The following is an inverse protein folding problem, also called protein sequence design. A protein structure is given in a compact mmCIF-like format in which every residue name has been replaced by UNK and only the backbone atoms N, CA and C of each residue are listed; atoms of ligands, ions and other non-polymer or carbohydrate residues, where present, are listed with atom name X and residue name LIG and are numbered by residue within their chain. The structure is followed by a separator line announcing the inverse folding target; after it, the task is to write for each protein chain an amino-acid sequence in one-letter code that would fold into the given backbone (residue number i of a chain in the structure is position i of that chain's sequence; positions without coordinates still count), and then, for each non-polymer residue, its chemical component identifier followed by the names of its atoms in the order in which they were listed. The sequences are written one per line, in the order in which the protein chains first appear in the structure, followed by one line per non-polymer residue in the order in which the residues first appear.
data_IF_826359331097
#
_entry.id   IF_826359331097
#
_cell.length_a   1.000
_cell.length_b   1.000
_cell.length_c   1.000
_cell.angle_alpha   90.00
_cell.angle_beta   90.00
_cell.angle_gamma   90.00
#
_symmetry.space_group_name_H-M   'P 1'
#
loop_
_entity.id
_entity.type
_entity.pdbx_description
1 polymer ?
#
# COMPACT_ATOMS: atom_id res chain seq x y z
N UNK A 1 -5.49 -18.63 -40.71
CA UNK A 1 -4.38 -18.29 -39.71
C UNK A 1 -3.68 -16.39 -39.90
N UNK A 2 -3.88 -15.93 -40.95
CA UNK A 2 -2.92 -14.58 -41.15
C UNK A 2 -3.96 -13.60 -41.08
N UNK A 3 -5.36 -13.64 -41.09
CA UNK A 3 -6.18 -12.88 -40.41
C UNK A 3 -6.44 -12.31 -39.48
N UNK A 4 -5.77 -12.70 -38.28
CA UNK A 4 -5.86 -12.18 -36.80
C UNK A 4 -4.12 -11.32 -36.60
N UNK A 5 -3.17 -11.52 -37.52
CA UNK A 5 -1.94 -10.61 -37.63
C UNK A 5 -2.01 -9.72 -38.45
N UNK A 6 -2.93 -9.90 -39.33
CA UNK A 6 -3.57 -8.37 -40.27
C UNK A 6 -4.15 -7.05 -38.96
N UNK A 7 -5.00 -7.68 -37.79
CA UNK A 7 -6.27 -6.84 -37.14
C UNK A 7 -5.05 -6.10 -35.77
N UNK A 8 -3.96 -6.37 -35.80
CA UNK A 8 -3.14 -6.39 -34.54
C UNK A 8 -1.93 -5.29 -34.75
N UNK A 9 -2.21 -4.86 -36.23
CA UNK A 9 -1.34 -2.99 -36.45
C UNK A 9 -2.30 -1.68 -36.39
N UNK A 10 -3.11 -1.91 -35.40
CA UNK A 10 -4.15 -0.88 -35.44
C UNK A 10 -4.73 -0.66 -34.17
N UNK A 11 -4.15 -1.80 -33.12
CA UNK A 11 -4.78 -1.22 -31.59
C UNK A 11 -3.65 0.14 -31.15
N UNK A 12 -4.10 0.53 -30.75
CA UNK A 12 -3.36 1.71 -29.58
C UNK A 12 -3.21 1.26 -28.63
N UNK A 13 -1.93 0.85 -28.12
CA UNK A 13 -1.29 0.20 -26.95
C UNK A 13 -0.47 1.31 -26.02
N UNK A 14 -0.54 0.79 -24.90
CA UNK A 14 0.25 1.43 -24.26
C UNK A 14 2.11 0.43 -23.86
N UNK A 15 1.95 -0.35 -25.07
CA UNK A 15 3.23 -0.83 -25.00
C UNK A 15 4.49 -0.12 -25.54
N UNK A 16 5.88 -0.21 -24.56
CA UNK A 16 6.86 0.63 -25.51
C UNK A 16 6.66 0.48 -27.44
N UNK A 17 6.83 1.97 -27.63
CA UNK A 17 6.99 1.97 -29.66
C UNK A 17 8.67 1.02 -29.57
N UNK A 18 9.63 1.11 -28.73
CA UNK A 18 10.41 0.01 -28.99
C UNK A 18 11.66 -0.68 -27.40
N UNK A 19 11.52 -1.52 -27.70
CA UNK A 19 11.72 -2.59 -26.24
C UNK A 19 12.84 -2.66 -26.16
N UNK A 20 14.03 -2.25 -27.37
CA UNK A 20 15.78 -1.87 -26.85
C UNK A 20 15.78 -0.85 -26.07
N UNK A 21 14.97 0.17 -26.08
CA UNK A 21 14.83 1.05 -25.52
C UNK A 21 14.61 1.45 -23.93
N UNK A 22 13.55 0.62 -24.29
CA UNK A 22 12.94 0.01 -22.85
C UNK A 22 13.40 -1.06 -21.74
N UNK A 23 14.32 -1.77 -22.63
CA UNK A 23 15.22 -2.58 -21.63
C UNK A 23 16.70 -1.68 -21.36
N UNK A 24 16.94 -1.43 -22.13
CA UNK A 24 18.43 -0.27 -21.53
C UNK A 24 17.62 0.68 -20.85
N UNK A 25 16.71 1.24 -20.84
CA UNK A 25 15.82 2.20 -19.68
C UNK A 25 15.93 1.68 -18.24
N UNK A 26 15.29 0.32 -18.77
CA UNK A 26 14.59 -0.40 -17.31
C UNK A 26 16.03 -0.72 -16.63
N UNK A 27 17.28 -1.42 -17.41
CA UNK A 27 18.53 -1.72 -16.44
C UNK A 27 19.70 -0.68 -16.07
N UNK A 28 19.23 0.89 -16.61
CA UNK A 28 19.67 2.02 -15.71
C UNK A 28 18.69 2.58 -14.53
N UNK A 29 17.69 2.32 -14.96
CA UNK A 29 16.87 2.38 -13.33
C UNK A 29 17.22 1.40 -12.23
N UNK A 30 16.95 0.02 -12.66
CA UNK A 30 17.96 -0.83 -11.58
C UNK A 30 19.06 -0.80 -11.57
N UNK A 31 20.24 -0.52 -11.83
CA UNK A 31 21.46 0.09 -11.57
C UNK A 31 21.22 1.43 -10.77
N UNK A 32 20.88 2.28 -10.80
CA UNK A 32 20.27 3.37 -10.29
C UNK A 32 19.77 3.23 -8.82
N UNK A 33 18.79 2.15 -8.88
CA UNK A 33 18.22 2.08 -7.81
C UNK A 33 18.77 0.89 -6.71
N UNK A 34 19.56 0.36 -7.39
CA UNK A 34 20.48 -0.64 -6.64
C UNK A 34 21.89 0.25 -5.75
N UNK A 35 22.28 1.08 -6.59
CA UNK A 35 23.30 2.04 -5.86
C UNK A 35 22.25 2.89 -4.94
N UNK A 36 21.76 3.71 -4.81
CA UNK A 36 20.73 4.35 -4.32
C UNK A 36 20.51 3.48 -2.40
N UNK A 37 20.21 1.99 -3.05
CA UNK A 37 20.14 1.36 -1.40
C UNK A 37 21.83 0.80 -0.99
N UNK A 38 22.23 0.79 -1.70
CA UNK A 38 23.62 0.15 -1.22
C UNK A 38 24.33 1.25 -0.55
N UNK A 39 24.23 2.63 -1.05
CA UNK A 39 24.99 3.49 -0.59
C UNK A 39 24.13 4.27 0.39
N UNK A 40 22.73 3.91 0.77
CA UNK A 40 21.79 4.76 1.53
C UNK A 40 22.71 5.48 3.34
N UNK A 41 23.68 4.65 3.64
CA UNK A 41 24.76 5.08 4.76
C UNK A 41 25.21 6.25 4.91
N UNK A 42 25.93 6.38 3.54
CA UNK A 42 26.62 7.66 3.05
C UNK A 42 26.04 9.26 2.87
N UNK A 43 24.61 8.50 2.58
CA UNK A 43 23.68 10.19 2.47
C UNK A 43 23.18 10.66 3.85
N UNK A 44 22.70 11.95 3.64
CA UNK A 44 21.87 12.39 5.47
C UNK A 44 20.67 11.35 5.13
N UNK A 45 19.87 11.29 6.55
CA UNK A 45 19.15 11.12 6.85
C UNK A 45 17.80 11.42 6.18
N UNK A 46 17.80 12.62 5.97
CA UNK A 46 16.91 13.77 5.43
C UNK A 46 17.28 14.88 5.73
N UNK A 47 16.97 15.24 3.98
CA UNK A 47 17.69 17.36 3.50
C UNK A 47 16.47 17.55 3.32
N UNK A 48 16.70 19.03 3.65
CA UNK A 48 15.61 19.73 3.47
C UNK A 48 15.44 20.41 1.63
N UNK A 49 14.55 20.23 1.55
CA UNK A 49 14.04 20.51 -0.38
C UNK A 49 14.04 21.49 -0.69
N UNK A 50 14.70 22.28 -1.64
CA UNK A 50 15.55 23.40 -2.40
C UNK A 50 13.56 24.12 -2.38
N UNK A 51 13.84 25.11 -2.70
CA UNK A 51 12.96 26.01 -3.62
C UNK A 51 12.30 25.64 -5.02
N UNK A 52 13.40 25.30 -5.40
CA UNK A 52 13.48 25.04 -7.30
C UNK A 52 12.61 23.75 -7.39
N UNK A 53 13.28 22.74 -6.20
CA UNK A 53 12.69 21.46 -6.13
C UNK A 53 11.35 21.41 -5.82
N UNK A 54 10.53 22.42 -5.47
CA UNK A 54 9.53 22.26 -4.85
C UNK A 54 8.26 23.39 -5.86
N UNK A 55 9.05 24.03 -6.68
CA UNK A 55 8.64 25.23 -7.47
C UNK A 55 8.17 23.72 -8.98
N UNK A 56 8.98 22.84 -9.42
CA UNK A 56 9.00 21.71 -9.52
C UNK A 56 7.55 21.10 -10.29
N UNK A 57 7.04 20.72 -8.87
CA UNK A 57 5.63 20.12 -8.82
C UNK A 57 4.61 21.28 -8.72
N UNK A 58 4.60 22.53 -9.31
CA UNK A 58 4.04 23.18 -9.60
C UNK A 58 3.54 24.07 -11.23
N UNK A 59 3.62 22.71 -11.53
CA UNK A 59 3.55 22.98 -13.01
C UNK A 59 1.83 22.31 -13.76
N UNK A 60 1.34 22.57 -14.96
CA UNK A 60 0.19 22.46 -15.50
C UNK A 60 -0.02 21.06 -15.86
N UNK A 61 -1.53 20.24 -16.19
CA UNK A 61 -0.81 19.31 -16.37
C UNK A 61 -0.54 18.86 -18.14
N UNK A 62 0.12 17.92 -18.25
CA UNK A 62 1.09 18.07 -19.52
C UNK A 62 -0.41 17.15 -20.85
N UNK A 63 -0.56 18.17 -22.31
CA UNK A 63 -1.44 17.70 -22.46
C UNK A 63 -0.73 16.74 -24.19
N UNK A 64 0.48 16.80 -24.23
CA UNK A 64 1.52 15.56 -25.13
C UNK A 64 1.93 14.59 -24.17
N UNK A 65 2.58 13.95 -24.88
CA UNK A 65 3.50 12.67 -24.50
C UNK A 65 4.73 13.02 -24.29
N UNK A 66 5.65 12.66 -23.51
CA UNK A 66 6.71 12.85 -23.11
C UNK A 66 8.11 11.51 -23.01
N UNK A 67 9.01 11.51 -23.63
CA UNK A 67 10.24 10.26 -23.68
C UNK A 67 9.65 9.84 -21.90
N UNK A 68 9.76 8.64 -21.84
CA UNK A 68 9.47 7.97 -19.98
C UNK A 68 11.25 8.79 -19.74
N UNK A 69 12.15 7.92 -20.52
CA UNK A 69 13.69 8.19 -19.86
C UNK A 69 13.84 9.89 -19.40
N UNK A 70 12.86 11.06 -20.10
CA UNK A 70 13.00 12.31 -19.91
C UNK A 70 12.08 12.26 -18.05
N UNK A 71 10.84 11.44 -18.22
CA UNK A 71 10.63 11.38 -16.71
C UNK A 71 11.11 10.74 -15.70
N UNK A 72 11.97 9.77 -16.15
CA UNK A 72 12.96 9.05 -15.18
C UNK A 72 13.86 10.09 -14.51
N UNK A 73 14.44 10.80 -15.54
CA UNK A 73 15.08 11.69 -15.55
C UNK A 73 14.50 12.94 -14.17
N UNK A 74 14.00 13.20 -14.56
CA UNK A 74 12.87 14.43 -13.43
C UNK A 74 12.76 13.18 -11.80
N UNK A 75 12.83 12.88 -12.04
CA UNK A 75 12.38 11.83 -10.97
C UNK A 75 13.54 11.28 -10.01
N UNK A 76 14.71 11.08 -11.31
CA UNK A 76 16.17 10.75 -10.40
C UNK A 76 16.39 12.16 -9.64
N UNK A 77 16.32 13.37 -10.68
CA UNK A 77 16.64 14.60 -9.87
C UNK A 77 15.59 15.05 -8.50
N UNK A 78 14.30 14.86 -8.45
CA UNK A 78 13.24 16.05 -7.85
C UNK A 78 13.32 15.07 -6.71
N UNK A 79 12.83 13.67 -6.94
CA UNK A 79 12.31 13.01 -6.23
C UNK A 79 13.36 12.27 -5.38
N UNK A 80 13.97 11.66 -5.95
CA UNK A 80 14.69 10.65 -4.79
C UNK A 80 15.90 10.80 -4.35
N UNK A 81 16.54 12.19 -4.55
CA UNK A 81 17.02 12.83 -3.14
C UNK A 81 16.19 13.57 -1.79
N UNK A 82 15.59 13.29 -2.32
CA UNK A 82 14.77 14.47 -0.82
C UNK A 82 13.52 13.37 -0.24
N UNK A 83 13.67 11.87 0.42
CA UNK A 83 13.06 11.22 0.74
C UNK A 83 12.82 11.19 2.42
N UNK A 84 11.47 11.31 2.97
CA UNK A 84 11.33 11.42 4.22
C UNK A 84 12.41 10.34 5.30
N UNK A 85 13.52 9.78 4.96
CA UNK A 85 14.48 9.17 5.22
C UNK A 85 13.75 7.69 5.90
N UNK A 86 13.12 6.89 5.31
CA UNK A 86 12.40 5.98 6.32
C UNK A 86 13.41 4.62 6.55
N UNK A 87 14.61 4.27 5.39
CA UNK A 87 15.32 3.49 4.97
C UNK A 87 16.70 3.08 5.46
N UNK A 88 16.97 4.86 5.98
CA UNK A 88 18.28 4.67 6.26
C UNK A 88 18.54 4.40 8.20
N UNK A 89 19.46 3.45 8.02
CA UNK A 89 19.38 3.13 9.75
C UNK A 89 19.61 3.88 10.45
N UNK A 90 19.94 5.17 10.79
CA UNK A 90 19.76 6.11 11.67
C UNK A 90 18.43 6.87 11.91
N UNK A 91 17.16 6.71 11.06
CA UNK A 91 16.01 7.10 10.94
C UNK A 91 15.27 6.23 12.06
N UNK A 92 15.19 7.41 13.29
CA UNK A 92 14.04 6.79 14.13
C UNK A 92 13.12 7.26 14.70
N UNK A 93 12.83 8.20 13.70
CA UNK A 93 11.31 8.98 13.74
C UNK A 93 10.17 7.62 13.61
N UNK A 94 8.88 7.79 14.67
CA UNK A 94 8.00 7.10 14.43
C UNK A 94 7.97 5.49 14.14
N UNK A 95 6.72 4.76 14.19
CA UNK A 95 6.50 3.55 13.64
C UNK A 95 6.52 3.58 11.76
N UNK A 96 7.10 3.85 11.03
CA UNK A 96 6.67 3.53 9.58
C UNK A 96 7.69 2.59 9.00
N UNK A 97 6.61 1.77 8.33
CA UNK A 97 7.07 0.57 7.50
C UNK A 97 8.44 1.20 6.70
N UNK A 98 9.58 0.48 6.82
CA UNK A 98 10.77 0.57 5.60
C UNK A 98 10.80 -0.32 4.35
N UNK A 99 10.86 0.09 3.01
CA UNK A 99 10.63 -0.94 2.02
C UNK A 99 12.24 -1.86 2.47
N UNK A 100 12.73 -2.98 1.65
CA UNK A 100 13.35 -3.36 1.38
C UNK A 100 13.73 -4.17 0.23
N UNK A 101 14.70 -4.66 -0.33
CA UNK A 101 15.48 -4.60 -1.84
C UNK A 101 14.47 -5.71 -2.74
N UNK A 102 14.44 -6.50 -1.65
CA UNK A 102 13.85 -8.51 -1.74
C UNK A 102 12.24 -7.72 -2.46
N UNK A 103 11.33 -7.17 -1.47
CA UNK A 103 9.65 -6.75 -1.11
C UNK A 103 9.90 -5.89 -2.73
N UNK A 104 10.78 -4.69 -2.69
CA UNK A 104 10.53 -4.14 -4.40
C UNK A 104 10.77 -4.82 -5.60
N UNK A 105 11.61 -5.81 -5.66
CA UNK A 105 11.41 -6.77 -6.52
C UNK A 105 10.21 -7.87 -6.79
N UNK A 106 10.10 -7.96 -5.68
CA UNK A 106 8.72 -8.59 -5.53
C UNK A 106 7.20 -7.59 -5.91
N UNK A 107 7.04 -6.38 -5.64
CA UNK A 107 6.44 -5.82 -6.03
C UNK A 107 6.11 -5.13 -7.47
N UNK A 108 7.40 -4.85 -8.05
CA UNK A 108 7.69 -4.69 -9.39
C UNK A 108 7.31 -6.14 -10.59
N UNK A 109 7.42 -7.85 -10.06
CA UNK A 109 6.87 -8.60 -10.37
C UNK A 109 5.16 -8.86 -10.25
N UNK A 110 4.75 -8.32 -9.46
CA UNK A 110 3.77 -8.23 -8.71
C UNK A 110 2.88 -7.00 -10.45
N UNK A 111 3.35 -5.96 -10.22
CA UNK A 111 3.10 -4.80 -11.29
C UNK A 111 3.16 -5.74 -12.63
N UNK A 112 4.10 -6.25 -13.14
CA UNK A 112 4.71 -6.98 -14.53
C UNK A 112 2.99 -7.72 -14.66
N UNK A 113 3.50 -8.75 -13.46
CA UNK A 113 1.87 -9.70 -13.69
C UNK A 113 0.37 -8.98 -13.83
N UNK A 114 0.55 -8.12 -12.95
CA UNK A 114 -0.99 -7.65 -13.30
C UNK A 114 -1.96 -7.92 -12.83
N UNK A 115 -1.87 -8.74 -11.95
CA UNK A 115 -3.01 -10.23 -11.47
C UNK A 115 -3.78 -8.57 -10.65
N UNK A 116 -5.74 -8.81 -10.85
CA UNK A 116 -6.74 -8.62 -9.72
C UNK A 116 -6.94 -9.64 -9.21
N UNK A 117 -7.11 -10.06 -8.14
CA UNK A 117 -7.48 -10.80 -7.19
C UNK A 117 -9.35 -10.89 -6.81
N UNK A 118 -10.00 -10.08 -7.81
CA UNK A 118 -11.58 -9.50 -7.40
C UNK A 118 -12.31 -11.08 -7.91
N UNK A 119 -11.40 -11.92 -8.64
CA UNK A 119 -12.15 -13.66 -8.70
C UNK A 119 -11.23 -14.22 -9.83
N UNK A 120 -11.55 -15.39 -10.03
CA UNK A 120 -11.19 -16.30 -11.13
C UNK A 120 -9.84 -17.23 -9.86
N UNK A 121 -9.61 -18.16 -10.81
CA UNK A 121 -8.45 -19.51 -10.21
C UNK A 121 -6.75 -18.92 -11.48
N UNK A 122 -6.29 -18.49 -10.34
CA UNK A 122 -4.97 -18.22 -10.63
C UNK A 122 -4.22 -17.73 -9.58
N UNK A 123 -2.54 -18.45 -10.15
CA UNK A 123 -1.75 -18.43 -8.84
C UNK A 123 -1.60 -17.52 -7.64
N UNK A 124 -1.18 -15.84 -8.27
CA UNK A 124 -1.39 -14.94 -7.46
C UNK A 124 -2.11 -14.90 -6.41
N UNK A 125 -4.04 -15.66 -6.53
CA UNK A 125 -4.39 -15.79 -5.21
C UNK A 125 -3.97 -16.67 -4.25
N UNK A 126 -3.68 -17.95 -4.61
CA UNK A 126 -2.64 -19.08 -3.79
C UNK A 126 -1.53 -18.63 -3.49
N UNK A 127 -0.75 -17.49 -3.78
CA UNK A 127 0.05 -16.89 -3.34
C UNK A 127 0.09 -16.25 -2.12
N UNK A 128 -1.15 -15.19 -2.58
CA UNK A 128 -1.95 -14.43 -1.34
C UNK A 128 -2.21 -15.29 0.05
N UNK A 129 -2.71 -16.58 -0.37
CA UNK A 129 -3.44 -17.71 0.79
C UNK A 129 -2.04 -18.10 1.29
N UNK A 130 -1.02 -18.69 0.67
CA UNK A 130 0.03 -19.18 1.37
C UNK A 130 0.77 -18.18 1.92
N UNK A 131 1.11 -17.36 1.79
CA UNK A 131 1.61 -15.79 2.57
C UNK A 131 0.93 -15.60 4.37
N UNK A 132 -0.90 -15.82 3.60
CA UNK A 132 -1.65 -15.31 5.26
C UNK A 132 -1.76 -17.69 5.99
N UNK A 133 -1.45 -17.95 5.11
CA UNK A 133 -1.22 -19.33 6.07
C UNK A 133 0.16 -19.23 6.85
N UNK A 134 1.24 -19.00 6.69
CA UNK A 134 2.68 -18.69 7.34
C UNK A 134 2.58 -17.87 8.46
N UNK A 135 1.84 -16.27 8.17
CA UNK A 135 1.46 -15.49 9.06
C UNK A 135 0.40 -16.12 10.16
N UNK A 136 -0.50 -17.15 10.04
CA UNK A 136 -1.10 -17.75 11.11
C UNK A 136 -0.42 -18.40 12.12
N UNK A 137 0.93 -19.48 10.93
CA UNK A 137 1.80 -20.39 12.04
C UNK A 137 2.63 -19.80 12.49
N UNK A 138 3.19 -18.84 12.05
CA UNK A 138 4.26 -17.68 12.85
C UNK A 138 3.18 -17.06 13.87
N UNK A 139 2.43 -16.57 14.20
CA UNK A 139 1.19 -15.81 15.36
C UNK A 139 1.13 -16.98 16.10
N UNK A 140 1.06 -18.37 15.68
CA UNK A 140 0.40 -19.49 16.75
C UNK A 140 -1.63 -19.46 16.53
N UNK A 141 -1.57 -19.27 15.39
CA UNK A 141 -3.26 -19.31 15.08
C UNK A 141 -3.32 -20.64 15.19
N UNK A 142 -5.07 -21.25 15.27
CA UNK A 142 -5.24 -22.08 14.56
C UNK A 142 -5.39 -22.60 13.22
N UNK A 143 -5.26 -23.50 12.57
CA UNK A 143 -5.36 -23.67 11.05
C UNK A 143 -6.76 -23.50 10.26
N UNK A 144 -7.55 -23.09 11.58
CA UNK A 144 -8.54 -22.65 10.83
C UNK A 144 -9.37 -21.37 10.85
N UNK A 145 -8.50 -20.76 11.11
CA UNK A 145 -7.90 -18.95 11.32
C UNK A 145 -8.34 -19.04 9.52
N UNK A 146 -8.50 -17.37 9.13
CA UNK A 146 -8.76 -17.04 8.52
C UNK A 146 -7.74 -15.25 8.55
N UNK A 147 -7.84 -15.10 7.60
CA UNK A 147 -6.94 -14.04 6.87
C UNK A 147 -7.14 -13.06 5.66
N UNK A 148 -6.54 -12.07 5.86
CA UNK A 148 -6.50 -11.25 4.53
C UNK A 148 -5.38 -10.29 4.38
N UNK A 149 -4.42 -9.76 3.59
CA UNK A 149 -3.51 -8.91 3.46
C UNK A 149 -4.08 -7.54 2.97
N UNK A 150 -3.57 -6.79 3.37
CA UNK A 150 -4.22 -5.10 3.59
C UNK A 150 -3.18 -4.10 3.68
N UNK A 151 -4.16 -2.87 3.08
CA UNK A 151 -3.08 -1.92 2.69
C UNK A 151 -2.25 -0.97 4.05
N UNK A 152 -3.03 -1.44 5.06
CA UNK A 152 -2.08 -1.34 6.55
C UNK A 152 -2.57 -1.63 7.65
N UNK A 153 -2.65 -1.55 9.11
CA UNK A 153 -2.94 -1.44 10.35
C UNK A 153 -4.50 -1.03 10.69
N UNK A 154 -5.01 0.30 9.73
CA UNK A 154 -6.13 1.22 9.86
C UNK A 154 -7.03 0.29 8.77
N UNK A 155 -6.75 -0.24 7.72
CA UNK A 155 -7.96 -1.28 7.32
C UNK A 155 -8.12 -2.63 7.63
N UNK A 156 -6.73 -2.60 8.45
CA UNK A 156 -7.21 -4.37 9.15
C UNK A 156 -8.14 -4.30 10.77
N UNK A 157 -7.60 -2.87 11.31
CA UNK A 157 -8.67 -2.45 12.17
C UNK A 157 -10.20 -2.24 11.62
N UNK A 158 -9.79 -1.77 10.97
CA UNK A 158 -11.52 -1.21 10.56
C UNK A 158 -12.00 -3.04 9.95
N UNK A 159 -11.76 -3.46 9.26
CA UNK A 159 -11.88 -5.32 9.14
C UNK A 159 -12.49 -5.86 10.54
N UNK A 160 -11.27 -5.84 11.33
CA UNK A 160 -11.67 -6.69 12.58
C UNK A 160 -12.98 -6.04 13.29
N UNK A 161 -12.79 -4.83 13.15
CA UNK A 161 -14.11 -3.80 13.77
C UNK A 161 -15.59 -4.53 13.55
N UNK A 162 -15.53 -4.26 11.88
CA UNK A 162 -17.01 -4.77 11.08
C UNK A 162 -17.09 -5.90 11.54
N UNK A 163 -16.16 -7.04 11.81
CA UNK A 163 -16.92 -8.43 11.92
C UNK A 163 -17.23 -8.69 13.17
N UNK A 164 -16.66 -7.70 14.18
CA UNK A 164 -16.84 -7.48 15.36
C UNK A 164 -18.36 -7.18 15.51
N UNK A 165 -18.77 -5.83 14.97
CA UNK A 165 -20.28 -5.25 14.82
C UNK A 165 -20.85 -6.53 14.42
N UNK A 166 -20.54 -6.86 13.34
CA UNK A 166 -21.52 -7.92 12.55
C UNK A 166 -22.37 -8.96 13.54
N UNK A 167 -20.99 -9.75 14.44
CA UNK A 167 -21.16 -10.95 15.30
C UNK A 167 -21.41 -10.45 16.44
N UNK A 168 -22.15 -9.17 16.96
CA UNK A 168 -22.42 -8.56 18.27
C UNK A 168 -23.96 -7.59 18.35
N UNK A 169 -24.18 -6.95 16.55
CA UNK A 169 -25.42 -6.55 16.77
C UNK A 169 -26.49 -7.25 17.17
N UNK A 170 -26.94 -8.31 17.16
CA UNK A 170 -28.00 -8.82 17.62
C UNK A 170 -28.93 -8.60 16.21
N UNK A 171 -28.54 -7.82 14.94
CA UNK A 171 -29.10 -8.14 13.95
C UNK A 171 -28.20 -8.20 12.70
N UNK A 172 -29.16 -8.71 11.69
CA UNK A 172 -28.14 -8.37 10.12
C UNK A 172 -27.92 -7.10 9.79
N UNK A 173 -26.67 -6.30 10.37
CA UNK A 173 -26.46 -5.06 9.99
C UNK A 173 -26.15 -4.93 8.47
N UNK A 174 -25.90 -5.86 7.66
CA UNK A 174 -25.71 -5.92 5.91
C UNK A 174 -26.86 -5.54 5.28
N UNK A 175 -28.07 -6.11 5.83
CA UNK A 175 -29.10 -6.08 5.38
C UNK A 175 -30.19 -4.42 6.17
N UNK A 176 -29.90 -4.72 7.35
CA UNK A 176 -31.11 -4.07 7.99
C UNK A 176 -30.16 -2.59 8.15
N UNK A 177 -29.22 -2.07 8.11
CA UNK A 177 -28.14 -1.11 8.40
C UNK A 177 -28.43 -0.85 10.07
N UNK A 178 -26.76 -0.56 10.45
CA UNK A 178 -26.82 0.33 11.52
C UNK A 178 -27.83 0.48 12.51
N UNK A 179 -29.10 1.31 12.45
CA UNK A 179 -30.03 1.95 12.60
C UNK A 179 -31.10 1.12 13.07
N UNK A 180 -30.87 -0.32 12.38
CA UNK A 180 -31.85 -1.39 13.23
C UNK A 180 -31.61 -2.15 14.42
N UNK A 181 -29.97 -1.74 14.99
CA UNK A 181 -29.47 -2.24 16.27
C UNK A 181 -30.42 -1.95 17.37
N UNK A 182 -30.40 -3.43 18.05
CA UNK A 182 -31.69 -3.00 19.10
C UNK A 182 -30.88 -2.19 20.14
N UNK A 183 -29.18 -1.91 20.52
CA UNK A 183 -28.77 -1.40 21.50
C UNK A 183 -27.79 -0.82 20.99
N UNK A 184 -26.93 0.10 21.35
CA UNK A 184 -25.50 0.43 20.73
C UNK A 184 -24.46 -0.30 21.33
N UNK A 185 -23.66 -0.65 19.95
CA UNK A 185 -22.38 -1.16 21.00
C UNK A 185 -21.46 -0.54 21.55
N UNK A 186 -20.26 -0.83 22.75
CA UNK A 186 -19.73 -0.25 23.03
C UNK A 186 -18.69 -0.87 22.62
N UNK A 187 -16.99 -0.23 22.69
CA UNK A 187 -15.65 -0.81 21.95
C UNK A 187 -14.98 0.00 23.25
N UNK A 188 -14.09 -0.55 24.10
CA UNK A 188 -13.40 -0.57 24.88
C UNK A 188 -11.37 -0.77 24.32
N UNK A 189 -10.55 0.27 24.84
CA UNK A 189 -9.13 0.60 24.37
C UNK A 189 -8.84 1.24 25.75
N UNK A 190 -7.34 1.41 25.46
CA UNK A 190 -6.60 2.51 26.80
C UNK A 190 -6.55 3.82 25.78
N UNK A 191 -6.46 4.79 26.86
CA UNK A 191 -6.66 5.89 25.87
C UNK A 191 -4.83 6.28 25.47
N UNK A 192 -4.02 5.56 24.83
CA UNK A 192 -3.05 5.20 24.00
C UNK A 192 -3.28 4.43 22.53
N UNK A 193 -4.70 4.20 22.57
CA UNK A 193 -4.47 3.43 21.39
C UNK A 193 -5.08 4.29 20.10
N UNK A 194 -3.87 3.67 18.80
CA UNK A 194 -4.17 4.41 17.86
C UNK A 194 -5.14 5.24 17.38
N UNK A 195 -5.25 6.78 16.59
CA UNK A 195 -6.40 7.16 16.11
C UNK A 195 -7.16 6.39 14.99
N UNK A 196 -6.89 4.97 14.61
CA UNK A 196 -7.48 4.64 13.90
C UNK A 196 -8.95 4.15 13.80
N UNK A 197 -8.78 3.35 15.49
CA UNK A 197 -10.01 3.32 16.44
C UNK A 197 -11.05 3.92 16.34
N UNK A 198 -10.65 5.20 16.79
CA UNK A 198 -11.50 6.32 16.59
C UNK A 198 -12.37 6.91 15.35
N UNK A 199 -11.62 6.92 13.85
CA UNK A 199 -11.84 6.72 12.70
C UNK A 199 -12.94 5.70 12.40
N UNK A 200 -12.48 4.38 12.74
CA UNK A 200 -13.14 2.75 12.09
C UNK A 200 -14.53 3.25 12.80
N UNK A 201 -14.66 3.81 13.91
CA UNK A 201 -15.81 3.67 14.53
C UNK A 201 -17.04 4.69 13.82
N UNK A 202 -16.15 5.93 13.62
CA UNK A 202 -16.79 7.17 12.66
C UNK A 202 -16.92 6.55 11.06
N UNK A 203 -15.88 5.47 10.60
CA UNK A 203 -16.56 5.08 8.87
C UNK A 203 -18.07 4.18 9.55
N UNK A 204 -17.51 3.45 10.68
CA UNK A 204 -18.66 2.23 10.63
C UNK A 204 -20.35 2.64 11.12
N UNK A 205 -20.05 3.99 10.94
CA UNK A 205 -21.43 4.72 11.52
C UNK A 205 -22.22 4.44 12.56
N UNK A 206 -21.21 4.09 13.94
CA UNK A 206 -21.20 3.97 15.42
C UNK A 206 -20.69 5.43 16.06
N UNK A 207 -20.22 6.43 15.48
CA UNK A 207 -19.46 7.38 16.18
C UNK A 207 -18.51 7.47 16.67
N UNK A 208 -17.68 8.35 17.02
CA UNK A 208 -16.45 8.39 18.28
C UNK A 208 -17.28 7.75 19.68
N UNK A 209 -18.61 8.26 20.06
CA UNK A 209 -18.71 8.05 21.21
C UNK A 209 -18.81 6.14 21.41
N UNK A 210 -18.86 5.37 20.84
CA UNK A 210 -19.33 4.47 20.97
C UNK A 210 -17.54 3.51 21.21
N UNK A 211 -16.47 4.13 21.27
CA UNK A 211 -15.41 3.98 21.44
C UNK A 211 -14.96 4.57 23.21
N UNK A 212 -15.14 3.98 24.00
CA UNK A 212 -14.94 4.00 25.45
C UNK A 212 -13.04 3.62 25.24
N UNK A 213 -12.34 5.37 25.51
CA UNK A 213 -11.27 5.11 25.87
C UNK A 213 -10.87 4.63 27.46
N UNK A 214 -9.95 4.13 28.21
CA UNK A 214 -9.79 3.48 29.19
C UNK A 214 -8.64 4.27 29.86
N UNK A 215 -8.73 5.68 30.95
CA UNK A 215 -7.36 5.82 31.40
C UNK A 215 -6.48 5.05 31.84
N UNK A 216 -5.09 5.72 31.54
CA UNK A 216 -3.52 5.05 31.76
C UNK A 216 -3.12 6.19 32.34
N UNK A 217 -2.14 5.10 33.21
CA UNK A 217 -1.40 5.80 34.01
C UNK A 217 0.14 5.39 33.54
N UNK A 218 0.95 5.58 34.70
CA UNK A 218 2.50 5.48 34.39
C UNK A 218 2.90 3.98 35.40
N UNK A 219 1.65 3.18 36.28
CA UNK A 219 2.37 2.96 37.39
C UNK A 219 1.99 3.20 38.63
#
# INVERSE_FOLDING_TARGET
MDSLRELTAADETLDPADWADAEALSHRILDDAITYLRDVRERPVWREMPAEVRSFFKTPLPRSPAPVAEVYDDVARNVMPYPMGNIHPRFWSWYMGASNFTGAIGDFLAAIQGSNLGGGNHAAGLLDSQVVNWMKEMMGFPASSSGTLVSGGSMANIIGLTVARNAKAGVDVRERGVAAMPKPLRYYASDQVHSCHRKAMEALGLGNRALRRIPTDAG
#
